data_IF_529756019308
#
_entry.id   IF_529756019308
#
_cell.length_a   1.000
_cell.length_b   1.000
_cell.length_c   1.000
_cell.angle_alpha   90.00
_cell.angle_beta   90.00
_cell.angle_gamma   90.00
#
_symmetry.space_group_name_H-M   'P 1'
#
loop_
_entity.id
_entity.type
_entity.pdbx_description
1 polymer ?
#
# COMPACT_ATOMS: atom_id res chain seq x y z
N UNK A 1 -12.32 -5.92 -21.65
CA UNK A 1 -11.04 -6.68 -21.11
C UNK A 1 -11.35 -5.94 -19.88
N UNK A 2 -11.58 -5.86 -18.78
CA UNK A 2 -11.52 -4.91 -17.75
C UNK A 2 -10.66 -5.20 -16.51
N UNK A 3 -9.59 -4.66 -16.99
CA UNK A 3 -8.33 -4.10 -16.14
C UNK A 3 -8.87 -3.54 -15.02
N UNK A 4 -8.92 -4.01 -13.46
CA UNK A 4 -9.38 -3.47 -12.09
C UNK A 4 -7.89 -3.20 -11.65
N UNK A 5 -7.13 -2.34 -11.48
CA UNK A 5 -6.07 -1.93 -10.59
C UNK A 5 -7.00 -1.29 -9.27
N UNK A 6 -6.75 -3.01 -7.96
CA UNK A 6 -7.85 -2.45 -6.62
C UNK A 6 -7.19 -2.49 -5.79
N UNK A 7 -5.67 -2.60 -5.81
CA UNK A 7 -5.03 -2.72 -4.48
C UNK A 7 -3.77 -1.98 -4.55
N UNK A 8 -3.79 -0.68 -3.61
CA UNK A 8 -2.21 -0.23 -3.73
C UNK A 8 -2.24 0.08 -1.97
N UNK A 9 -0.96 -0.69 -1.56
CA UNK A 9 -0.27 0.26 -0.32
C UNK A 9 0.20 0.90 -0.32
N UNK A 10 0.61 2.12 0.03
CA UNK A 10 0.90 3.34 -0.12
C UNK A 10 1.79 3.15 1.49
N UNK A 11 2.63 2.43 2.09
CA UNK A 11 3.98 2.48 2.61
C UNK A 11 4.48 4.19 3.08
N UNK A 12 4.11 4.68 3.36
CA UNK A 12 4.76 6.45 3.49
C UNK A 12 5.74 6.17 4.93
N UNK A 13 6.96 6.47 4.57
CA UNK A 13 7.99 6.52 5.85
C UNK A 13 8.01 8.49 5.62
N UNK A 14 7.50 9.15 6.68
CA UNK A 14 8.22 10.54 6.85
C UNK A 14 9.81 10.45 6.97
N UNK A 15 10.83 10.89 6.38
CA UNK A 15 11.86 11.44 6.50
C UNK A 15 12.35 12.70 7.02
N UNK A 16 11.78 13.40 8.27
CA UNK A 16 12.57 13.96 9.06
C UNK A 16 13.50 13.79 9.68
N UNK A 17 14.94 14.11 9.66
CA UNK A 17 15.63 13.36 10.60
C UNK A 17 15.47 11.73 10.65
N UNK A 18 17.08 11.21 11.22
CA UNK A 18 17.55 9.61 11.06
C UNK A 18 16.81 9.88 12.46
N UNK A 19 15.47 9.70 12.64
CA UNK A 19 14.66 9.79 14.21
C UNK A 19 14.25 8.10 13.73
N UNK A 20 14.40 7.40 14.45
CA UNK A 20 13.69 5.50 14.34
C UNK A 20 12.28 6.03 13.93
N UNK A 21 11.81 5.23 12.95
CA UNK A 21 10.94 5.04 12.53
C UNK A 21 9.55 4.87 13.78
N UNK A 22 8.96 5.58 14.63
CA UNK A 22 7.95 5.23 15.69
C UNK A 22 6.77 4.36 15.03
N UNK A 23 6.66 5.23 13.97
CA UNK A 23 4.89 4.89 13.52
C UNK A 23 4.73 4.42 11.83
N UNK A 24 4.79 3.54 11.67
CA UNK A 24 4.69 2.58 10.25
C UNK A 24 3.25 3.00 10.03
N UNK A 25 2.86 3.81 8.53
CA UNK A 25 1.72 4.37 8.07
C UNK A 25 1.61 3.75 6.84
N UNK A 26 0.55 3.07 6.86
CA UNK A 26 -0.19 2.20 5.15
C UNK A 26 -1.75 3.19 4.80
N UNK A 27 -1.83 3.33 3.64
CA UNK A 27 -2.63 4.27 3.76
C UNK A 27 -3.29 5.60 4.35
N UNK A 28 -2.17 5.93 5.32
CA UNK A 28 -2.63 7.47 5.67
C UNK A 28 -3.12 6.47 7.38
N UNK A 29 -3.19 5.21 7.86
CA UNK A 29 -3.49 4.89 8.91
C UNK A 29 -2.07 4.25 9.94
N UNK A 30 -1.57 4.53 10.88
CA UNK A 30 -0.86 3.78 11.37
C UNK A 30 -0.82 2.44 11.34
N UNK A 31 0.14 1.36 10.86
CA UNK A 31 0.11 -0.06 11.26
C UNK A 31 0.36 0.08 12.84
N UNK A 32 -0.33 -0.06 13.91
CA UNK A 32 0.14 -1.13 14.96
C UNK A 32 -0.53 -2.21 15.56
N UNK A 33 -0.53 -2.75 16.30
CA UNK A 33 -0.52 -4.29 16.70
C UNK A 33 -1.92 -3.80 16.97
N UNK A 34 -2.95 -3.89 17.75
CA UNK A 34 -3.97 -3.90 18.53
C UNK A 34 -3.85 -4.53 19.58
N UNK A 35 -4.48 -4.00 21.13
CA UNK A 35 -4.10 -4.42 22.42
C UNK A 35 -4.54 -5.84 22.40
N UNK A 36 -4.83 -6.94 21.91
CA UNK A 36 -4.99 -8.19 21.85
C UNK A 36 -4.61 -8.88 21.27
N UNK A 37 -3.44 -7.71 20.43
CA UNK A 37 -2.41 -8.93 19.75
C UNK A 37 -2.43 -9.47 18.37
N UNK A 38 -3.56 -8.73 17.71
CA UNK A 38 -4.17 -9.01 16.40
C UNK A 38 -3.36 -7.77 15.76
N UNK A 39 -3.06 -8.63 14.22
CA UNK A 39 -2.93 -7.75 13.40
C UNK A 39 -4.09 -6.60 12.56
N UNK A 40 -4.24 -5.34 12.63
CA UNK A 40 -4.86 -4.35 12.49
C UNK A 40 -5.32 -4.57 10.69
N UNK A 41 -6.67 -4.72 10.59
CA UNK A 41 -7.41 -5.16 9.17
C UNK A 41 -6.47 -4.03 8.24
N UNK A 42 -6.06 -4.88 6.90
CA UNK A 42 -5.42 -4.00 5.73
C UNK A 42 -6.54 -3.49 4.85
N UNK A 43 -6.93 -2.17 4.67
CA UNK A 43 -7.56 -1.91 4.32
C UNK A 43 -6.94 -0.78 2.63
N UNK A 44 -6.88 -1.63 1.68
CA UNK A 44 -6.34 -0.89 0.14
C UNK A 44 -7.09 0.25 -0.20
N UNK A 45 -6.22 0.69 -0.57
CA UNK A 45 -7.16 2.05 -2.15
C UNK A 45 -7.21 1.21 -3.35
N UNK A 46 -8.88 1.22 -3.29
CA UNK A 46 -9.23 0.91 -5.00
C UNK A 46 -9.03 2.24 -5.91
N UNK A 47 -7.87 2.19 -6.91
CA UNK A 47 -7.79 3.21 -7.67
C UNK A 47 -8.33 3.10 -9.34
N UNK A 48 -8.75 4.38 -10.01
CA UNK A 48 -9.00 3.52 -11.69
C UNK A 48 -7.82 3.02 -12.15
N UNK A 49 -8.12 2.35 -12.98
CA UNK A 49 -6.67 1.75 -13.65
C UNK A 49 -5.86 2.92 -14.33
N UNK A 50 -6.46 4.29 -14.86
CA UNK A 50 -6.03 4.89 -16.02
C UNK A 50 -5.42 6.27 -14.93
N UNK A 51 -6.05 5.85 -13.71
CA UNK A 51 -5.59 6.88 -12.57
C UNK A 51 -3.92 6.67 -12.49
N UNK A 52 -3.30 8.07 -12.35
CA UNK A 52 -1.69 8.30 -12.50
C UNK A 52 -1.45 8.41 -10.72
N UNK A 53 -0.62 7.18 -10.03
CA UNK A 53 -0.29 7.44 -9.12
C UNK A 53 0.68 7.94 -8.66
N UNK A 54 0.95 9.11 -7.64
CA UNK A 54 2.20 9.51 -7.69
C UNK A 54 2.27 9.18 -6.13
N UNK A 55 4.01 8.42 -6.32
CA UNK A 55 5.15 8.35 -4.99
C UNK A 55 5.61 9.47 -4.41
N UNK A 56 5.17 9.51 -2.95
CA UNK A 56 5.98 9.94 -2.48
C UNK A 56 7.49 9.54 -2.31
N UNK A 57 8.56 10.89 -2.44
CA UNK A 57 10.03 10.67 -1.98
C UNK A 57 9.77 9.72 -0.48
N UNK A 58 10.96 8.55 -0.80
CA UNK A 58 11.41 7.35 0.51
C UNK A 58 10.14 6.83 1.02
N UNK A 59 8.97 6.79 -0.03
CA UNK A 59 8.07 5.61 0.03
C UNK A 59 7.82 4.12 -0.91
N UNK A 60 7.04 3.43 0.00
CA UNK A 60 7.24 1.98 -0.40
C UNK A 60 5.87 1.48 -0.85
N UNK A 61 5.09 1.46 -2.08
CA UNK A 61 4.09 0.95 -2.35
C UNK A 61 4.00 -0.67 -2.84
N UNK A 62 2.76 -1.37 -2.45
CA UNK A 62 2.42 -2.61 -3.05
C UNK A 62 1.45 -2.79 -4.10
N UNK A 63 1.29 -3.18 -5.15
CA UNK A 63 -0.14 -3.15 -5.85
C UNK A 63 -0.49 -4.05 -6.18
N UNK A 64 -1.75 -4.64 -6.67
CA UNK A 64 -2.39 -5.81 -6.85
C UNK A 64 -3.07 -5.98 -8.04
N UNK A 65 -3.05 -6.04 -9.02
CA UNK A 65 -3.46 -6.40 -10.08
C UNK A 65 -4.53 -7.39 -10.71
N UNK A 66 -5.93 -6.89 -10.87
CA UNK A 66 -6.72 -7.78 -11.21
C UNK A 66 -6.68 -8.29 -12.70
N UNK A 67 -6.67 -9.74 -12.84
CA UNK A 67 -7.55 -9.79 -14.43
C UNK A 67 -6.32 -9.83 -15.17
N UNK A 68 -5.46 -10.16 -14.81
CA UNK A 68 -3.84 -10.00 -15.70
C UNK A 68 -3.39 -11.33 -16.21
N UNK A 69 -3.53 -11.78 -17.26
CA UNK A 69 -3.03 -13.19 -17.74
C UNK A 69 -1.77 -12.53 -18.37
N UNK A 70 -0.74 -13.42 -17.30
CA UNK A 70 0.90 -13.13 -17.54
C UNK A 70 1.13 -13.97 -17.44
N UNK A 71 2.03 -14.78 -18.87
CA UNK A 71 2.33 -16.30 -19.49
C UNK A 71 3.44 -16.39 -18.16
N UNK A 72 3.78 -16.05 -16.91
CA UNK A 72 4.52 -16.63 -16.34
C UNK A 72 3.59 -17.37 -15.11
N UNK A 73 2.20 -17.31 -14.99
CA UNK A 73 1.44 -17.70 -14.01
C UNK A 73 0.56 -18.84 -14.83
N UNK A 74 1.46 -19.95 -14.74
CA UNK A 74 0.79 -21.26 -15.31
C UNK A 74 1.23 -22.32 -14.03
#
# INVERSE_FOLDING_TARGET
>A
MKLSINLIFPMRFKLQRFDCIKNLRMNGEILKLQNDGKLPPFHPIIVNPTQIIILPPFSMVFMVIHGVHAPAYY
#
